data_IF_166787996422
#
_entry.id   IF_166787996422
#
_cell.length_a   1.000
_cell.length_b   1.000
_cell.length_c   1.000
_cell.angle_alpha   90.00
_cell.angle_beta   90.00
_cell.angle_gamma   90.00
#
_symmetry.space_group_name_H-M   'P 1'
#
loop_
_entity.id
_entity.type
_entity.pdbx_description
1 polymer ?
#
# COMPACT_ATOMS: atom_id res chain seq x y z
N UNK A 1 2.49 -53.32 -38.61
CA UNK A 1 2.83 -53.01 -36.80
C UNK A 1 4.02 -51.78 -37.32
N UNK A 2 5.52 -51.97 -37.65
CA UNK A 2 6.53 -50.92 -37.71
C UNK A 2 6.15 -49.29 -38.40
N UNK A 3 4.73 -49.33 -39.64
CA UNK A 3 4.44 -47.88 -39.72
C UNK A 3 3.94 -47.39 -38.29
N UNK A 4 2.75 -48.29 -37.50
CA UNK A 4 1.90 -47.54 -36.43
C UNK A 4 2.77 -46.98 -35.29
N UNK A 5 3.84 -47.79 -34.83
CA UNK A 5 4.82 -47.53 -33.96
C UNK A 5 5.85 -46.37 -34.35
N UNK A 6 5.68 -46.30 -35.34
CA UNK A 6 6.90 -44.91 -35.94
C UNK A 6 5.45 -43.84 -35.27
N UNK A 7 4.47 -44.12 -36.08
CA UNK A 7 3.24 -42.40 -36.09
C UNK A 7 3.01 -42.02 -34.47
N UNK A 8 2.66 -43.63 -33.69
CA UNK A 8 2.83 -43.28 -32.26
C UNK A 8 3.66 -42.60 -31.32
N UNK A 9 4.96 -42.80 -31.93
CA UNK A 9 6.98 -42.22 -31.18
C UNK A 9 6.45 -41.14 -31.39
N UNK A 10 5.96 -40.51 -33.14
CA UNK A 10 5.94 -39.40 -33.69
C UNK A 10 5.14 -38.40 -33.18
N UNK A 11 3.88 -38.68 -32.44
CA UNK A 11 2.87 -38.51 -31.79
C UNK A 11 3.01 -37.94 -30.46
N UNK A 12 3.81 -38.97 -29.97
CA UNK A 12 4.25 -38.56 -28.50
C UNK A 12 5.50 -37.85 -28.24
N UNK A 13 6.44 -37.97 -29.16
CA UNK A 13 6.96 -36.66 -29.43
C UNK A 13 6.91 -35.18 -29.57
N UNK A 14 5.80 -35.26 -30.42
CA UNK A 14 4.60 -33.94 -30.48
C UNK A 14 3.99 -33.52 -29.87
N UNK A 15 3.70 -34.72 -28.62
CA UNK A 15 2.87 -34.12 -27.22
C UNK A 15 3.89 -33.89 -26.52
N UNK A 16 5.12 -34.63 -26.27
CA UNK A 16 5.82 -34.00 -25.78
C UNK A 16 6.82 -32.62 -25.81
N UNK A 17 6.95 -32.20 -26.69
CA UNK A 17 7.14 -30.93 -27.48
C UNK A 17 5.97 -29.66 -26.69
N UNK A 18 4.68 -30.20 -27.10
CA UNK A 18 3.89 -29.28 -26.78
C UNK A 18 3.81 -28.82 -24.98
N UNK A 19 4.05 -30.15 -24.52
CA UNK A 19 4.29 -29.57 -23.24
C UNK A 19 5.06 -28.21 -22.50
N UNK A 20 5.93 -28.21 -23.63
CA UNK A 20 7.32 -27.00 -23.44
C UNK A 20 6.90 -25.57 -23.88
N UNK A 21 5.54 -25.57 -24.61
CA UNK A 21 4.96 -24.50 -25.35
C UNK A 21 3.86 -23.73 -24.62
N UNK A 22 3.52 -24.10 -23.20
CA UNK A 22 2.80 -23.78 -22.19
C UNK A 22 3.75 -23.15 -21.18
N UNK A 23 4.40 -21.30 -21.58
CA UNK A 23 3.86 -20.35 -20.86
C UNK A 23 4.66 -19.27 -21.94
N UNK A 24 4.07 -18.74 -22.87
CA UNK A 24 4.21 -17.36 -23.31
C UNK A 24 4.19 -16.19 -22.52
N UNK A 25 4.42 -16.53 -21.29
CA UNK A 25 4.44 -15.42 -20.18
C UNK A 25 5.44 -15.42 -19.04
N UNK A 26 6.60 -16.61 -19.67
CA UNK A 26 7.64 -16.60 -18.63
C UNK A 26 8.45 -15.63 -19.06
N UNK A 27 7.84 -14.22 -19.08
CA UNK A 27 9.34 -13.16 -19.46
C UNK A 27 9.59 -13.51 -17.57
N UNK A 28 10.67 -13.71 -17.52
CA UNK A 28 11.39 -13.71 -15.88
C UNK A 28 11.27 -12.16 -15.45
N UNK A 29 10.50 -11.79 -14.52
CA UNK A 29 9.77 -11.14 -14.18
C UNK A 29 11.52 -10.61 -13.40
N UNK A 30 12.08 -9.73 -13.72
CA UNK A 30 13.38 -9.56 -13.20
C UNK A 30 12.96 -8.59 -12.06
N UNK A 31 13.42 -9.17 -10.58
CA UNK A 31 12.62 -8.50 -9.17
C UNK A 31 13.88 -7.27 -9.54
N UNK A 32 13.59 -5.70 -9.50
CA UNK A 32 14.05 -4.70 -9.97
C UNK A 32 14.14 -3.93 -8.10
N UNK A 33 15.15 -3.37 -7.69
CA UNK A 33 14.68 -2.54 -6.81
C UNK A 33 15.08 -0.63 -6.95
N UNK A 34 14.71 -0.35 -6.22
CA UNK A 34 14.98 1.19 -5.87
C UNK A 34 13.91 1.63 -4.51
N UNK A 35 15.56 2.40 -3.81
CA UNK A 35 15.37 2.66 -2.42
C UNK A 35 15.20 1.75 -1.29
N UNK A 36 14.03 1.37 -0.49
CA UNK A 36 13.75 0.66 0.31
C UNK A 36 12.81 -0.81 -0.15
N UNK A 37 12.56 -0.63 -1.27
CA UNK A 37 11.61 -1.50 -1.99
C UNK A 37 12.09 -2.22 -3.46
N UNK A 38 12.11 -3.78 -3.19
CA UNK A 38 11.57 -4.46 -4.55
C UNK A 38 10.55 -4.68 -5.32
N UNK A 39 10.60 -4.84 -6.21
CA UNK A 39 9.12 -4.26 -7.09
C UNK A 39 9.65 -4.89 -8.56
N UNK A 40 8.59 -5.01 -9.07
CA UNK A 40 8.08 -5.97 -10.70
C UNK A 40 6.95 -4.79 -11.54
N UNK A 41 6.97 -4.91 -12.65
CA UNK A 41 6.72 -3.72 -13.48
C UNK A 41 5.54 -5.17 -14.14
N UNK A 42 4.34 -4.69 -14.07
CA UNK A 42 2.77 -5.07 -14.90
C UNK A 42 2.98 -4.88 -15.92
N UNK A 43 2.69 -6.24 -16.39
CA UNK A 43 2.87 -6.43 -17.98
C UNK A 43 2.00 -5.36 -18.83
N UNK A 44 0.51 -5.61 -18.40
CA UNK A 44 -0.25 -5.13 -18.54
C UNK A 44 -0.29 -3.31 -18.68
N UNK A 45 -0.56 -3.00 -17.11
CA UNK A 45 -0.79 -1.65 -16.96
C UNK A 45 0.72 -1.02 -16.79
N UNK A 46 1.28 -1.45 -16.93
CA UNK A 46 2.75 -0.69 -17.10
C UNK A 46 2.88 -0.32 -15.58
N UNK A 47 2.70 -0.37 -14.85
CA UNK A 47 3.07 0.06 -13.32
C UNK A 47 3.53 -0.77 -12.52
N UNK A 48 3.93 -0.12 -11.07
CA UNK A 48 4.69 -0.63 -10.48
C UNK A 48 4.09 -1.63 -9.43
N UNK A 49 4.71 -2.84 -9.06
CA UNK A 49 3.79 -3.85 -8.01
C UNK A 49 4.72 -4.50 -7.36
N UNK A 50 4.94 -3.82 -5.44
CA UNK A 50 5.97 -3.92 -4.91
C UNK A 50 6.20 -5.24 -4.00
N UNK A 51 6.99 -6.06 -4.07
CA UNK A 51 6.73 -7.56 -4.23
C UNK A 51 7.84 -7.94 -2.97
N UNK A 52 8.34 -6.67 -2.40
CA UNK A 52 9.52 -7.17 -1.13
C UNK A 52 10.19 -5.91 -0.52
N UNK A 53 11.05 -6.06 0.67
CA UNK A 53 11.90 -4.83 1.11
C UNK A 53 13.65 -5.60 0.62
N UNK A 54 14.16 -4.11 0.32
CA UNK A 54 15.61 -4.39 -0.04
C UNK A 54 16.12 -4.71 1.74
N UNK A 55 17.85 -5.58 1.35
CA UNK A 55 17.89 -5.08 2.84
C UNK A 55 18.21 -3.96 3.33
N UNK A 56 18.21 -2.89 2.83
CA UNK A 56 18.31 -1.34 3.72
C UNK A 56 16.70 -1.30 4.03
N UNK A 57 15.45 -1.67 3.20
CA UNK A 57 14.21 -1.83 3.59
C UNK A 57 13.80 -2.46 5.12
N UNK A 58 14.73 -3.62 4.79
CA UNK A 58 14.57 -4.77 6.15
C UNK A 58 15.49 -4.02 7.32
N UNK A 59 15.66 -3.18 7.63
CA UNK A 59 16.22 -2.09 8.68
C UNK A 59 15.67 -0.81 8.93
N UNK A 60 14.69 -0.93 8.38
CA UNK A 60 13.92 0.47 7.97
C UNK A 60 13.18 0.32 9.46
N UNK A 61 12.73 1.17 10.71
CA UNK A 61 12.16 0.85 12.04
C UNK A 61 10.15 1.43 11.58
N UNK A 62 10.82 2.46 10.14
CA UNK A 62 9.50 3.39 9.69
C UNK A 62 9.48 2.89 8.19
N UNK A 63 8.45 2.92 7.45
CA UNK A 63 8.32 3.03 6.11
C UNK A 63 7.57 3.80 5.60
N UNK A 64 7.30 4.27 4.87
CA UNK A 64 6.40 4.93 3.66
C UNK A 64 6.37 4.40 2.41
N UNK A 65 5.27 3.44 2.06
CA UNK A 65 4.96 3.46 0.80
C UNK A 65 5.11 4.22 -0.68
N UNK A 66 5.72 4.20 -1.37
CA UNK A 66 6.26 5.33 -2.57
C UNK A 66 4.55 5.11 -3.41
N UNK A 67 3.77 6.09 -3.74
CA UNK A 67 3.07 6.26 -4.68
C UNK A 67 3.77 6.09 -6.18
N UNK A 68 5.21 6.44 -6.24
CA UNK A 68 5.86 6.85 -7.68
C UNK A 68 7.19 5.63 -7.70
N UNK A 69 7.31 4.97 -8.26
CA UNK A 69 8.75 4.77 -8.45
C UNK A 69 9.19 4.52 -10.05
N UNK A 70 10.56 5.31 -9.99
CA UNK A 70 11.53 5.31 -11.42
C UNK A 70 10.23 5.81 -12.76
N UNK A 71 9.75 6.80 -11.91
CA UNK A 71 8.44 8.02 -12.73
C UNK A 71 7.43 6.73 -13.24
N UNK A 72 6.92 5.92 -12.30
CA UNK A 72 5.74 4.44 -12.86
C UNK A 72 5.04 4.54 -11.74
N UNK A 73 3.59 4.77 -11.59
CA UNK A 73 2.83 4.71 -10.27
C UNK A 73 3.13 3.29 -9.79
N UNK A 74 3.40 3.51 -8.49
CA UNK A 74 2.67 2.22 -7.61
C UNK A 74 1.35 1.76 -7.26
N UNK A 75 0.96 0.43 -7.73
CA UNK A 75 -0.56 0.47 -8.11
C UNK A 75 -1.04 -0.80 -7.02
N UNK A 76 0.19 -1.52 -6.99
CA UNK A 76 -0.39 -2.91 -5.75
C UNK A 76 1.05 -3.31 -4.96
N UNK A 77 0.60 -4.11 -4.00
CA UNK A 77 1.46 -4.52 -3.27
C UNK A 77 1.19 -6.74 -3.36
N UNK A 78 2.37 -7.30 -3.86
CA UNK A 78 2.37 -8.22 -4.14
C UNK A 78 1.17 -8.71 -5.27
N UNK A 79 1.73 -9.95 -5.88
CA UNK A 79 0.83 -10.02 -7.22
C UNK A 79 0.15 -11.85 -7.23
N UNK A 80 -0.76 -11.98 -8.00
CA UNK A 80 -1.45 -13.30 -8.28
C UNK A 80 -0.58 -14.17 -9.06
N UNK A 81 0.15 -15.25 -8.39
CA UNK A 81 1.08 -16.15 -9.02
C UNK A 81 0.30 -17.27 -9.61
N UNK A 82 0.10 -17.40 -10.82
CA UNK A 82 -0.75 -18.78 -11.58
C UNK A 82 0.78 -19.65 -12.19
N UNK A 83 0.88 -20.88 -11.49
CA UNK A 83 1.48 -22.05 -11.69
C UNK A 83 0.62 -23.14 -11.92
N UNK A 84 1.34 -24.40 -11.63
CA UNK A 84 0.74 -25.52 -11.71
C UNK A 84 0.52 -25.81 -10.16
N UNK A 85 0.02 -25.23 -9.70
CA UNK A 85 -1.04 -25.54 -8.83
C UNK A 85 -2.03 -24.15 -8.49
N UNK A 86 -2.83 -24.59 -6.99
CA UNK A 86 -3.58 -23.13 -7.07
C UNK A 86 -3.00 -21.99 -6.73
N UNK A 87 -3.88 -20.94 -7.83
CA UNK A 87 -3.74 -19.30 -7.63
C UNK A 87 -2.83 -19.65 -6.13
N UNK A 88 -2.04 -18.34 -5.71
CA UNK A 88 -1.38 -17.67 -4.47
C UNK A 88 -1.23 -16.23 -4.95
N UNK A 89 -1.36 -15.38 -3.62
CA UNK A 89 -0.66 -14.30 -3.67
C UNK A 89 0.73 -14.04 -3.19
N UNK A 90 1.34 -13.26 -4.19
CA UNK A 90 3.21 -13.56 -3.73
C UNK A 90 3.51 -11.80 -3.51
N UNK A 91 3.89 -11.43 -2.38
CA UNK A 91 4.94 -11.24 -1.80
C UNK A 91 5.95 -11.43 -0.85
N UNK A 92 7.25 -10.86 -0.37
CA UNK A 92 8.56 -11.10 0.21
C UNK A 92 8.20 -9.68 1.08
N UNK A 93 7.47 -9.38 2.02
CA UNK A 93 8.16 -8.66 2.87
C UNK A 93 8.17 -9.07 4.20
N UNK A 94 9.47 -8.55 4.59
CA UNK A 94 9.91 -9.33 5.92
C UNK A 94 10.83 -8.51 6.69
N UNK A 95 10.57 -7.86 7.61
CA UNK A 95 11.59 -6.98 8.82
C UNK A 95 11.30 -7.33 10.21
N UNK A 96 12.25 -7.99 10.88
CA UNK A 96 12.33 -7.57 12.52
C UNK A 96 12.49 -6.69 12.91
N UNK A 97 12.48 -5.26 12.43
CA UNK A 97 12.75 -3.90 12.45
C UNK A 97 11.99 -2.96 12.41
N UNK A 98 10.77 -3.35 11.44
CA UNK A 98 9.54 -2.37 11.12
C UNK A 98 8.49 -2.46 11.93
N UNK A 99 8.38 -1.11 12.39
CA UNK A 99 7.40 -1.15 14.22
C UNK A 99 6.25 0.06 13.26
N UNK A 100 6.39 0.48 12.21
CA UNK A 100 5.64 1.78 11.51
C UNK A 100 5.61 1.37 9.77
N UNK A 101 4.43 1.71 9.49
CA UNK A 101 4.40 1.68 8.12
C UNK A 101 2.72 2.43 7.92
N UNK A 102 3.21 3.58 7.04
CA UNK A 102 2.29 4.07 6.62
C UNK A 102 2.21 4.02 4.47
N UNK A 103 0.72 3.78 4.61
CA UNK A 103 -0.11 3.21 3.33
C UNK A 103 -0.73 4.62 2.41
N UNK A 104 -0.33 5.02 1.53
CA UNK A 104 -0.81 6.41 0.84
C UNK A 104 -2.31 5.43 0.35
N UNK A 105 -3.20 6.36 -0.01
CA UNK A 105 -4.15 6.42 -1.28
C UNK A 105 -3.66 5.99 -2.65
N UNK A 106 -5.06 5.15 -3.77
CA UNK A 106 -4.46 4.76 -4.96
C UNK A 106 -3.78 3.55 -5.13
N UNK A 107 -3.90 2.67 -4.60
CA UNK A 107 -3.69 1.18 -4.49
C UNK A 107 -4.85 0.33 -4.89
N UNK A 108 -4.63 -0.29 -6.22
CA UNK A 108 -5.60 -1.55 -6.12
C UNK A 108 -5.78 -2.59 -4.88
N UNK A 109 -6.95 -2.98 -4.76
CA UNK A 109 -6.97 -4.08 -3.72
C UNK A 109 -6.36 -5.02 -4.12
N UNK A 110 -5.50 -5.63 -3.24
CA UNK A 110 -4.53 -6.55 -3.03
C UNK A 110 -4.95 -7.51 -2.41
N UNK A 111 -4.74 -8.81 -2.56
CA UNK A 111 -5.31 -9.87 -1.41
C UNK A 111 -3.57 -10.32 -0.79
N UNK A 112 -2.87 -10.06 0.08
CA UNK A 112 -2.13 -10.45 0.76
C UNK A 112 -2.07 -10.73 1.97
N UNK A 113 -2.66 -12.12 2.11
CA UNK A 113 -2.84 -13.03 3.38
C UNK A 113 -1.56 -13.08 3.71
N UNK A 114 -1.30 -13.17 5.24
CA UNK A 114 -0.37 -13.07 5.98
C UNK A 114 1.01 -12.18 5.85
N UNK A 115 0.31 -10.99 4.96
CA UNK A 115 1.29 -9.71 4.89
C UNK A 115 2.16 -9.55 6.15
N UNK A 116 1.73 -9.75 7.36
CA UNK A 116 2.17 -9.34 8.50
C UNK A 116 2.93 -10.27 9.00
N UNK A 117 2.97 -11.71 8.68
CA UNK A 117 3.80 -12.40 9.44
C UNK A 117 5.26 -12.65 9.30
N UNK A 118 5.44 -12.19 8.73
CA UNK A 118 7.14 -12.33 8.23
C UNK A 118 7.35 -10.59 9.20
N UNK A 119 6.72 -9.88 9.79
CA UNK A 119 7.10 -8.71 10.46
C UNK A 119 6.39 -8.36 12.01
N UNK A 120 6.71 -9.20 12.63
CA UNK A 120 6.45 -9.51 14.21
C UNK A 120 6.46 -8.40 14.87
N UNK A 121 7.24 -7.46 14.74
CA UNK A 121 7.46 -5.82 15.23
C UNK A 121 6.59 -5.19 14.82
N UNK A 122 5.47 -4.99 14.37
CA UNK A 122 4.48 -4.12 13.74
C UNK A 122 3.79 -3.41 14.83
N UNK A 123 3.61 -2.17 15.36
CA UNK A 123 3.39 -1.55 16.44
C UNK A 123 1.98 -0.57 15.48
N UNK A 124 2.30 0.21 14.37
CA UNK A 124 1.16 1.03 14.01
C UNK A 124 1.23 1.12 12.49
N UNK A 125 0.04 1.24 11.79
CA UNK A 125 -0.10 1.17 10.71
C UNK A 125 -1.08 2.29 10.27
N UNK A 126 -0.33 3.32 9.09
CA UNK A 126 -1.65 4.16 8.72
C UNK A 126 -1.85 3.75 7.24
N UNK A 127 -3.11 3.95 7.42
CA UNK A 127 -3.98 3.90 6.49
C UNK A 127 -4.62 5.28 5.69
N UNK A 128 -4.12 5.81 4.34
CA UNK A 128 -4.68 7.28 3.71
C UNK A 128 -5.86 6.77 2.79
N UNK A 129 -6.02 5.66 2.35
CA UNK A 129 -7.54 4.90 2.05
C UNK A 129 -7.23 3.59 2.26
N UNK A 130 -8.99 3.39 2.60
CA UNK A 130 -9.67 2.50 2.91
C UNK A 130 -10.32 1.66 2.14
N UNK A 131 -9.44 0.99 1.46
CA UNK A 131 -9.54 -0.37 0.39
C UNK A 131 -9.24 -1.39 1.05
N UNK A 132 -9.82 -2.26 2.62
CA UNK A 132 -9.32 -3.21 3.15
C UNK A 132 -9.76 -4.52 2.82
N UNK A 133 -9.16 -5.31 1.98
CA UNK A 133 -8.82 -6.68 2.17
C UNK A 133 -6.76 -7.57 1.82
N UNK A 134 -7.19 -6.83 3.22
CA UNK A 134 -6.04 -7.53 4.00
C UNK A 134 -6.25 -7.66 5.46
N UNK A 135 -6.11 -9.55 4.97
CA UNK A 135 -6.15 -10.46 6.73
C UNK A 135 -4.99 -9.83 7.09
N UNK A 136 -6.02 -8.87 8.53
CA UNK A 136 -4.81 -9.05 9.53
C UNK A 136 -4.41 -9.46 10.96
N UNK A 137 -4.89 -11.07 10.21
CA UNK A 137 -4.90 -12.13 11.37
C UNK A 137 -3.33 -12.86 11.89
N UNK A 138 -2.98 -11.80 12.29
CA UNK A 138 -1.22 -12.05 12.26
C UNK A 138 -0.49 -10.91 13.21
N UNK A 139 -1.38 -9.70 13.16
CA UNK A 139 -1.49 -8.42 14.37
C UNK A 139 -1.64 -8.61 15.72
N UNK A 140 -0.62 -9.09 16.26
CA UNK A 140 -1.35 -10.00 17.93
C UNK A 140 -1.52 -8.28 19.11
N UNK A 141 -0.27 -7.25 18.81
CA UNK A 141 -0.70 -5.87 19.11
C UNK A 141 -0.69 -4.59 18.74
N UNK A 142 -0.62 -4.66 17.09
CA UNK A 142 -1.13 -3.09 16.46
C UNK A 142 -1.95 -2.21 16.75
N UNK A 143 -1.85 -1.50 16.74
CA UNK A 143 -2.98 -0.52 16.36
C UNK A 143 -2.78 0.20 14.75
N UNK A 144 -4.19 0.37 13.89
CA UNK A 144 -4.72 0.81 12.64
C UNK A 144 -5.03 2.08 12.69
N UNK A 145 -4.28 2.40 12.02
CA UNK A 145 -5.11 4.37 11.94
C UNK A 145 -5.55 4.73 10.46
N UNK A 146 -6.44 5.03 10.73
CA UNK A 146 -7.42 5.69 9.48
C UNK A 146 -8.05 7.03 9.54
N UNK A 147 -8.69 7.69 8.33
CA UNK A 147 -9.30 9.48 8.26
C UNK A 147 -10.80 8.79 8.66
N UNK A 148 -10.83 10.01 9.13
CA UNK A 148 -12.39 10.05 9.83
C UNK A 148 -13.68 9.37 9.02
N UNK A 149 -13.36 10.00 7.39
CA UNK A 149 -14.83 9.99 6.26
C UNK A 149 -13.99 8.62 6.09
N UNK A 150 -12.96 7.66 6.32
CA UNK A 150 -13.18 6.47 5.60
C UNK A 150 -13.99 5.33 6.28
N UNK A 151 -15.04 5.05 5.90
CA UNK A 151 -16.17 3.98 6.69
C UNK A 151 -15.64 3.26 7.93
N UNK A 152 -15.53 4.28 9.06
CA UNK A 152 -15.17 4.55 10.19
C UNK A 152 -16.79 4.06 10.81
N UNK A 153 -18.07 4.90 9.92
CA UNK A 153 -19.49 4.37 10.35
C UNK A 153 -19.96 3.36 10.01
N UNK A 154 -19.52 2.30 8.22
CA UNK A 154 -19.53 1.17 8.19
C UNK A 154 -19.00 0.29 9.06
N UNK A 155 -17.50 0.39 9.36
CA UNK A 155 -17.22 -0.51 10.49
C UNK A 155 -17.83 -0.82 11.96
N UNK A 156 -18.49 0.35 12.52
CA UNK A 156 -19.27 0.17 13.53
C UNK A 156 -20.79 -0.43 13.54
N UNK A 157 -21.07 -0.90 11.95
CA UNK A 157 -22.09 -1.53 11.58
C UNK A 157 -22.06 -2.81 11.64
N UNK A 158 -20.80 -3.54 11.59
CA UNK A 158 -20.34 -4.58 11.17
C UNK A 158 -19.31 -5.16 12.30
N UNK A 159 -19.32 -4.83 13.65
CA UNK A 159 -18.64 -5.20 14.82
C UNK A 159 -17.68 -6.61 15.28
N UNK A 160 -18.53 -7.53 13.91
CA UNK A 160 -17.68 -8.78 13.87
C UNK A 160 -16.98 -8.82 12.75
N UNK A 161 -16.49 -7.64 11.78
CA UNK A 161 -15.45 -7.92 10.44
C UNK A 161 -14.00 -7.68 11.26
N UNK A 162 -13.62 -7.10 12.27
CA UNK A 162 -12.11 -7.26 12.73
C UNK A 162 -12.33 -8.48 13.88
N UNK A 163 -11.48 -9.37 13.45
CA UNK A 163 -10.47 -9.79 14.85
C UNK A 163 -10.82 -9.13 15.94
N UNK A 164 -11.59 -9.35 17.17
CA UNK A 164 -11.28 -8.34 17.86
C UNK A 164 -10.05 -7.95 19.39
N UNK A 165 -8.78 -7.87 18.62
CA UNK A 165 -7.58 -7.84 19.02
C UNK A 165 -7.46 -6.61 18.02
N UNK A 166 -7.60 -6.16 17.18
CA UNK A 166 -6.81 -4.94 16.74
C UNK A 166 -7.69 -3.84 16.99
N UNK A 167 -6.92 -3.06 17.55
CA UNK A 167 -7.05 -1.29 18.00
C UNK A 167 -7.46 -0.82 16.38
N UNK A 168 -8.37 0.09 16.41
CA UNK A 168 -8.64 1.08 14.83
C UNK A 168 -8.98 2.82 15.66
N UNK A 169 -8.19 3.16 15.55
CA UNK A 169 -7.92 4.80 15.96
C UNK A 169 -8.16 5.47 14.82
N UNK A 170 -8.81 6.72 15.22
CA UNK A 170 -8.94 7.65 13.43
C UNK A 170 -8.06 8.90 13.72
N UNK A 171 -7.13 9.36 12.80
CA UNK A 171 -6.06 9.69 12.83
C UNK A 171 -6.59 11.35 12.82
N UNK A 172 -5.81 12.19 13.06
CA UNK A 172 -6.00 13.44 13.51
C UNK A 172 -5.17 14.64 11.96
N UNK A 173 -4.47 14.20 11.64
CA UNK A 173 -3.95 14.78 10.44
C UNK A 173 -4.57 13.92 9.00
N UNK A 174 -5.14 14.28 7.95
CA UNK A 174 -5.10 13.99 6.70
C UNK A 174 -5.01 14.68 5.74
N UNK A 175 -4.06 14.43 4.91
CA UNK A 175 -3.97 14.76 3.02
C UNK A 175 -4.85 14.36 2.49
N UNK A 176 -5.59 15.49 1.54
CA UNK A 176 -6.21 15.18 0.62
C UNK A 176 -5.56 15.15 -0.88
N UNK A 177 -6.41 14.04 -1.65
CA UNK A 177 -5.53 14.13 -3.44
C UNK A 177 -6.20 15.59 -3.81
N UNK A 178 -6.60 16.36 -3.53
CA UNK A 178 -7.51 17.76 -3.87
C UNK A 178 -7.41 17.15 -5.52
N UNK A 179 -8.07 16.69 -6.43
CA UNK A 179 -7.89 16.23 -7.45
C UNK A 179 -9.68 16.71 -8.09
N UNK A 180 -10.59 17.45 -7.49
CA UNK A 180 -11.82 18.00 -7.52
C UNK A 180 -12.59 16.75 -6.71
N UNK A 181 -11.79 15.98 -6.03
CA UNK A 181 -12.97 15.55 -4.92
C UNK A 181 -12.32 15.76 -3.81
N UNK A 182 -12.83 15.40 -2.38
CA UNK A 182 -12.22 15.22 -1.16
C UNK A 182 -11.79 13.25 -0.74
N UNK A 183 -11.00 13.18 -1.39
CA UNK A 183 -10.42 11.74 -1.18
C UNK A 183 -9.10 11.45 -0.54
N UNK A 184 -9.11 11.20 0.58
CA UNK A 184 -8.04 11.03 1.35
C UNK A 184 -6.51 10.62 0.71
N UNK A 185 -5.53 10.97 1.03
CA UNK A 185 -4.07 10.29 0.69
C UNK A 185 -3.09 10.33 1.24
N UNK A 186 -3.45 10.13 2.63
CA UNK A 186 -2.23 9.98 3.27
C UNK A 186 -2.57 10.00 4.94
N UNK A 187 -2.28 10.16 5.75
CA UNK A 187 -2.68 10.09 7.26
C UNK A 187 -1.42 9.91 8.09
N UNK A 188 -2.13 11.21 9.53
CA UNK A 188 -0.71 11.10 10.25
C UNK A 188 -1.27 10.87 11.68
N UNK A 189 -1.16 10.28 12.67
CA UNK A 189 -1.25 10.51 14.02
C UNK A 189 -0.22 11.61 14.78
N UNK A 190 -0.99 13.01 15.03
CA UNK A 190 0.58 13.88 16.04
C UNK A 190 -0.10 14.24 16.47
N UNK A 191 0.72 15.26 17.68
CA UNK A 191 -0.15 15.78 18.69
C UNK A 191 1.38 16.67 19.18
N UNK A 192 1.11 18.56 19.19
CA UNK A 192 2.09 19.27 19.79
C UNK A 192 2.97 19.49 19.12
N UNK A 193 3.37 18.84 17.65
CA UNK A 193 4.39 18.36 17.15
C UNK A 193 4.17 19.07 15.57
N UNK A 194 5.41 18.81 14.93
CA UNK A 194 5.31 18.89 13.12
C UNK A 194 4.88 17.44 13.14
N UNK A 195 4.70 17.11 11.54
CA UNK A 195 4.23 15.54 11.11
C UNK A 195 5.46 14.67 11.34
N UNK A 196 5.21 13.57 11.50
CA UNK A 196 6.34 12.26 11.72
C UNK A 196 6.54 11.78 10.59
N UNK A 197 5.69 12.12 9.52
CA UNK A 197 6.85 11.71 8.07
C UNK A 197 6.26 12.44 6.85
N UNK A 198 6.76 12.82 5.90
CA UNK A 198 6.99 13.66 4.61
C UNK A 198 6.05 12.62 3.84
N UNK A 199 4.17 12.81 3.13
CA UNK A 199 3.76 11.54 2.88
C UNK A 199 4.71 11.50 1.06
N UNK A 200 4.85 10.37 0.58
CA UNK A 200 4.96 10.57 -0.58
C UNK A 200 4.04 11.21 -1.47
N UNK A 201 5.42 11.78 -2.54
CA UNK A 201 4.83 12.28 -3.92
C UNK A 201 3.33 12.10 -4.49
N UNK A 202 2.35 12.43 -4.25
CA UNK A 202 1.15 11.32 -5.29
C UNK A 202 0.89 11.21 -6.74
N UNK A 203 0.49 10.67 -7.13
CA UNK A 203 0.31 10.65 -7.89
C UNK A 203 -1.25 11.01 -9.33
N UNK A 204 -1.21 11.43 -9.75
CA UNK A 204 -2.12 12.17 -11.14
C UNK A 204 -2.00 12.30 -12.02
N UNK A 205 -2.95 11.13 -13.34
CA UNK A 205 -2.69 11.31 -14.87
C UNK A 205 -2.94 12.60 -15.05
N UNK A 206 -2.03 13.17 -15.91
CA UNK A 206 -1.74 14.21 -16.82
C UNK A 206 -1.33 15.61 -15.50
N UNK A 207 -0.97 15.12 -14.72
CA UNK A 207 -0.88 16.36 -13.59
C UNK A 207 0.43 15.83 -13.02
N UNK A 208 0.92 17.41 -13.04
CA UNK A 208 2.43 17.46 -12.00
C UNK A 208 1.97 17.84 -10.67
N UNK A 209 2.17 16.87 -9.69
CA UNK A 209 2.32 17.83 -8.19
C UNK A 209 3.05 18.62 -7.74
N UNK A 210 2.66 19.38 -6.83
CA UNK A 210 3.49 20.91 -6.91
C UNK A 210 3.66 20.90 -5.63
N UNK A 211 2.80 20.73 -4.35
CA UNK A 211 3.05 21.35 -3.16
C UNK A 211 1.97 20.29 -2.35
N UNK A 212 2.22 20.40 -0.94
CA UNK A 212 1.20 20.46 0.10
C UNK A 212 0.31 21.74 0.24
N UNK A 213 -0.79 21.74 1.27
CA UNK A 213 -1.24 23.24 0.71
C UNK A 213 -2.48 23.43 2.34
N UNK A 214 -2.67 24.20 3.07
CA UNK A 214 -3.27 24.48 4.04
C UNK A 214 -4.60 24.46 3.95
N UNK A 215 -4.72 24.69 2.46
CA UNK A 215 -6.37 25.01 1.46
C UNK A 215 -6.63 24.34 0.35
N UNK A 216 -7.86 23.94 0.35
CA UNK A 216 -8.02 23.24 -1.14
C UNK A 216 -7.84 24.67 -2.27
N UNK A 217 -7.87 25.49 -2.37
CA UNK A 217 -7.81 26.75 -3.01
C UNK A 217 -5.82 27.31 -3.26
N UNK A 218 -5.31 26.16 -2.75
CA UNK A 218 -3.64 26.07 -2.70
C UNK A 218 -3.18 27.29 -2.97
N UNK A 219 -3.41 27.91 -1.93
CA UNK A 219 -2.81 29.76 -1.40
C UNK A 219 -1.27 29.67 -0.48
N UNK A 220 -1.42 28.82 0.57
CA UNK A 220 -0.63 28.70 1.59
C UNK A 220 0.12 27.47 1.83
N UNK A 221 1.29 27.53 1.62
CA UNK A 221 1.70 26.27 1.46
C UNK A 221 2.16 25.58 3.35
N UNK A 222 1.72 24.34 3.27
CA UNK A 222 2.32 23.66 4.39
C UNK A 222 3.58 23.28 4.24
N UNK A 223 4.56 23.68 5.38
CA UNK A 223 6.06 24.06 5.82
C UNK A 223 6.10 23.10 6.87
N UNK A 224 6.67 21.90 6.17
CA UNK A 224 6.96 20.29 7.02
C UNK A 224 7.98 20.89 8.19
N UNK A 225 8.65 21.85 8.23
CA UNK A 225 9.74 22.26 9.45
C UNK A 225 8.60 23.04 10.14
N UNK A 226 7.71 23.72 9.98
CA UNK A 226 7.49 24.77 10.91
C UNK A 226 6.17 24.59 11.13
N UNK A 227 5.33 23.92 10.53
CA UNK A 227 3.91 24.04 10.49
C UNK A 227 3.17 23.06 11.61
N UNK A 228 2.92 22.84 13.00
CA UNK A 228 2.82 22.33 13.67
C UNK A 228 0.89 21.67 14.11
N UNK A 229 0.78 20.41 14.41
CA UNK A 229 -0.38 20.41 14.44
C UNK A 229 -0.56 20.22 16.20
N UNK A 230 -1.81 20.94 16.46
CA UNK A 230 -2.19 21.39 17.68
C UNK A 230 -2.12 20.29 18.40
N UNK A 231 -1.81 20.15 19.96
CA UNK A 231 -1.95 19.08 21.30
C UNK A 231 -3.61 18.79 21.04
N UNK A 232 -3.67 17.07 21.09
CA UNK A 232 -4.71 16.42 20.97
C UNK A 232 -5.44 17.20 22.58
N UNK A 233 -6.80 17.10 22.45
CA UNK A 233 -7.62 17.81 23.60
C UNK A 233 -8.68 16.40 24.04
N UNK A 234 -8.57 16.45 25.27
CA UNK A 234 -9.63 15.39 25.79
C UNK A 234 -10.69 16.34 26.73
N UNK A 235 -11.75 16.15 26.92
CA UNK A 235 -13.04 16.92 27.38
C UNK A 235 -12.89 16.40 29.07
N UNK A 236 -14.15 16.93 30.25
CA UNK A 236 -14.09 16.59 31.17
C UNK A 236 -13.65 15.01 31.92
N UNK A 237 -14.25 14.15 30.76
CA UNK A 237 -14.70 13.15 31.22
C UNK A 237 -13.77 12.20 30.60
N UNK A 238 -12.76 12.52 30.19
CA UNK A 238 -11.03 11.69 29.29
C UNK A 238 -11.13 11.45 28.05
N UNK A 239 -12.46 11.81 27.41
CA UNK A 239 -12.45 11.45 25.86
C UNK A 239 -11.56 12.44 24.98
N UNK A 240 -11.33 11.76 23.90
CA UNK A 240 -10.85 12.78 23.13
C UNK A 240 -11.35 13.35 21.91
N UNK A 241 -11.45 14.44 22.06
CA UNK A 241 -12.00 15.77 21.51
C UNK A 241 -11.18 16.27 19.94
N UNK A 242 -12.07 15.20 18.94
CA UNK A 242 -11.50 14.88 17.27
C UNK A 242 -11.54 16.54 17.08
N UNK A 243 -10.40 17.08 16.55
CA UNK A 243 -10.12 17.94 15.25
C UNK A 243 -9.23 17.37 14.70
N UNK A 244 -9.50 17.69 13.16
CA UNK A 244 -9.06 17.27 12.08
C UNK A 244 -7.86 18.45 11.38
N UNK A 245 -6.56 18.03 10.90
CA UNK A 245 -5.32 18.68 10.40
C UNK A 245 -5.70 18.36 8.76
N UNK A 246 -6.18 19.78 8.12
CA UNK A 246 -6.48 19.23 6.47
C UNK A 246 -5.09 19.38 5.76
N UNK A 247 -4.89 19.05 5.04
CA UNK A 247 -3.53 19.18 4.08
C UNK A 247 -3.75 19.09 2.71
N UNK A 248 -3.59 19.81 1.41
CA UNK A 248 -4.21 19.34 0.42
C UNK A 248 -3.19 19.21 -0.70
N UNK A 249 -3.11 18.29 -1.56
CA UNK A 249 -2.20 18.72 -2.62
C UNK A 249 -2.58 19.65 -4.01
N UNK A 250 -1.38 20.30 -4.09
CA UNK A 250 -1.39 21.04 -5.66
C UNK A 250 -1.18 20.53 -6.45
N UNK A 251 -1.39 20.79 -7.79
CA UNK A 251 -1.44 20.39 -9.17
C UNK A 251 -1.43 21.30 -10.13
N UNK A 252 -0.98 20.58 -11.17
CA UNK A 252 -0.07 21.78 -12.48
C UNK A 252 -0.96 20.78 -13.64
N UNK A 253 -1.43 20.80 -14.78
CA UNK A 253 -1.33 20.25 -15.84
C UNK A 253 -0.21 20.33 -16.47
N UNK A 254 -0.16 18.95 -16.91
CA UNK A 254 1.29 18.86 -18.11
C UNK A 254 1.42 18.87 -19.43
#
# INVERSE_FOLDING_TARGET
MKKIIKRLFLTSVLLYLLIFIVSCDARPYFNRSSGYFKYKIDVDTKEVVLVGLTKKGEEQETLVIPSIIDGKKVSRIGYLRRGNGAPYWAADFKSDKLKTIYFPSGFSKSYINDFYKDIPNIERIYWGDVSIDFDLGYIDNGSVYISKINYYEHLKQHEDYFDCSIEVNIANVTYYINDGTDNQYFIDEVSDSVVNVIPPTPYREGYKFTNWYKEKECINLWDFEKDKVPKIKYDSDGNEIYEEIKIYAGWEEE
#
